data_IF_924870897080
#
_entry.id   IF_924870897080
#
_cell.length_a   1.000
_cell.length_b   1.000
_cell.length_c   1.000
_cell.angle_alpha   90.00
_cell.angle_beta   90.00
_cell.angle_gamma   90.00
#
_symmetry.space_group_name_H-M   'P 1'
#
loop_
_entity.id
_entity.type
_entity.pdbx_description
1 polymer ?
#
# COMPACT_ATOMS: atom_id res chain seq x y z
N UNK A 1 -7.90 -9.78 37.00
CA UNK A 1 -8.56 -9.29 35.92
C UNK A 1 -8.18 -9.07 34.78
N UNK A 2 -6.38 -7.98 35.22
CA UNK A 2 -5.84 -7.63 34.24
C UNK A 2 -5.47 -8.71 33.12
N UNK A 3 -4.74 -9.76 33.25
CA UNK A 3 -4.35 -11.13 32.66
C UNK A 3 -5.24 -11.52 31.53
N UNK A 4 -6.33 -11.78 32.33
CA UNK A 4 -7.10 -12.16 31.38
C UNK A 4 -7.75 -11.07 30.33
N UNK A 5 -8.16 -9.64 30.10
CA UNK A 5 -8.54 -9.00 29.62
C UNK A 5 -7.29 -8.61 28.19
N UNK A 6 -5.93 -8.76 29.20
CA UNK A 6 -4.78 -8.52 27.84
C UNK A 6 -5.10 -9.75 26.75
N UNK A 7 -4.89 -11.33 27.48
CA UNK A 7 -5.21 -12.81 26.46
C UNK A 7 -6.82 -12.14 25.61
N UNK A 8 -7.59 -11.68 25.75
CA UNK A 8 -8.82 -11.64 24.94
C UNK A 8 -8.07 -10.53 24.39
N UNK A 9 -7.88 -9.47 24.59
CA UNK A 9 -7.26 -8.19 23.33
C UNK A 9 -6.55 -8.76 22.51
N UNK A 10 -5.12 -9.74 22.82
CA UNK A 10 -4.10 -9.84 21.64
C UNK A 10 -4.84 -11.42 21.37
N UNK A 11 -6.09 -11.73 21.31
CA UNK A 11 -6.83 -12.94 20.87
C UNK A 11 -7.60 -12.43 19.95
N UNK A 12 -8.74 -11.19 20.08
CA UNK A 12 -9.13 -10.58 19.37
C UNK A 12 -8.01 -9.67 18.49
N UNK A 13 -7.42 -9.08 18.49
CA UNK A 13 -6.04 -8.95 17.86
C UNK A 13 -5.64 -9.54 16.73
N UNK A 14 -5.53 -11.06 17.32
CA UNK A 14 -4.40 -11.94 16.01
C UNK A 14 -5.96 -12.68 14.95
N UNK A 15 -7.26 -12.31 16.00
CA UNK A 15 -8.14 -12.78 14.78
C UNK A 15 -8.80 -11.84 14.02
N UNK A 16 -8.37 -10.25 14.08
CA UNK A 16 -8.79 -9.60 13.22
C UNK A 16 -7.80 -9.77 11.95
N UNK A 17 -6.56 -9.70 12.76
CA UNK A 17 -5.34 -10.20 11.69
C UNK A 17 -4.89 -11.18 10.56
N UNK A 18 -5.95 -12.00 10.75
CA UNK A 18 -6.18 -13.59 10.03
C UNK A 18 -7.46 -13.17 8.75
N UNK A 19 -7.94 -12.31 9.00
CA UNK A 19 -9.13 -11.85 8.29
C UNK A 19 -8.72 -11.64 6.61
N UNK A 20 -9.04 -12.39 5.59
CA UNK A 20 -8.39 -12.26 4.26
C UNK A 20 -8.76 -10.73 3.76
N UNK A 21 -7.83 -10.60 3.02
CA UNK A 21 -7.77 -9.08 2.25
C UNK A 21 -8.97 -9.96 1.18
N UNK A 22 -9.38 -8.32 0.75
CA UNK A 22 -10.33 -8.40 -0.63
C UNK A 22 -9.61 -7.74 -1.62
N UNK A 23 -9.25 -8.04 -2.80
CA UNK A 23 -8.27 -7.45 -3.94
C UNK A 23 -9.35 -7.04 -5.13
N UNK A 24 -9.28 -6.08 -5.78
CA UNK A 24 -9.79 -5.26 -6.98
C UNK A 24 -9.79 -6.66 -7.91
N UNK A 25 -10.84 -6.94 -8.55
CA UNK A 25 -11.19 -8.11 -9.36
C UNK A 25 -11.66 -7.55 -10.47
N UNK A 26 -10.62 -6.93 -11.26
CA UNK A 26 -10.84 -6.20 -12.46
C UNK A 26 -9.72 -7.31 -13.50
N UNK A 27 -9.15 -8.15 -13.20
CA UNK A 27 -8.12 -9.14 -14.23
C UNK A 27 -6.84 -8.64 -14.65
N UNK A 28 -6.41 -7.43 -13.89
CA UNK A 28 -5.04 -6.74 -13.92
C UNK A 28 -4.04 -7.08 -12.80
N UNK A 29 -3.16 -6.76 -12.74
CA UNK A 29 -1.94 -6.86 -11.37
C UNK A 29 -2.20 -7.98 -10.92
N UNK A 30 -2.44 -9.49 -11.75
CA UNK A 30 -1.90 -10.68 -11.05
C UNK A 30 -0.95 -11.00 -10.89
N UNK A 31 0.23 -10.41 -11.53
CA UNK A 31 1.66 -10.61 -11.09
C UNK A 31 1.80 -9.02 -10.93
N UNK A 32 2.84 -8.70 -10.00
CA UNK A 32 3.57 -7.44 -9.80
C UNK A 32 4.09 -6.29 -11.02
N UNK A 33 3.28 -5.08 -11.24
CA UNK A 33 3.54 -4.75 -12.51
C UNK A 33 4.84 -4.32 -12.25
N UNK A 34 5.65 -4.07 -13.24
CA UNK A 34 7.44 -3.97 -13.63
C UNK A 34 6.71 -2.90 -14.60
N UNK A 35 7.63 -1.45 -14.26
CA UNK A 35 8.05 -0.69 -15.25
C UNK A 35 8.66 0.84 -14.59
N UNK A 36 8.70 1.68 -15.47
CA UNK A 36 9.38 2.68 -14.42
C UNK A 36 7.90 4.14 -14.70
N UNK A 37 8.47 4.76 -13.14
CA UNK A 37 7.34 5.65 -12.65
C UNK A 37 8.32 7.02 -12.38
N UNK A 38 7.59 8.25 -13.23
CA UNK A 38 8.34 9.66 -13.23
C UNK A 38 8.70 10.14 -12.03
N UNK A 39 7.86 9.93 -10.76
CA UNK A 39 7.84 10.65 -9.92
C UNK A 39 9.03 10.92 -8.99
N UNK A 40 9.45 9.93 -9.20
CA UNK A 40 10.94 8.96 -8.31
C UNK A 40 12.12 10.48 -8.51
N UNK A 41 12.15 10.68 -9.75
CA UNK A 41 13.12 11.32 -10.71
C UNK A 41 12.51 12.66 -10.69
N UNK A 42 11.30 12.80 -11.53
CA UNK A 42 10.75 14.40 -12.14
C UNK A 42 10.10 15.04 -11.72
N UNK A 43 9.37 14.43 -10.30
CA UNK A 43 8.40 15.09 -9.72
C UNK A 43 7.37 15.58 -10.06
N UNK A 44 6.63 16.82 -9.43
CA UNK A 44 6.43 18.10 -10.13
C UNK A 44 6.66 18.75 -11.14
N UNK A 45 7.73 18.90 -11.71
CA UNK A 45 8.42 19.47 -13.10
C UNK A 45 7.30 20.02 -14.17
N UNK A 46 6.50 21.30 -14.13
CA UNK A 46 5.71 21.61 -14.87
C UNK A 46 6.47 22.80 -15.90
N UNK A 47 7.50 23.22 -15.54
CA UNK A 47 8.03 24.84 -15.98
C UNK A 47 8.97 24.31 -17.25
N UNK A 48 8.09 23.76 -18.57
CA UNK A 48 8.91 23.04 -19.89
C UNK A 48 9.95 24.50 -20.41
N UNK A 49 9.79 25.65 -19.94
CA UNK A 49 10.39 27.09 -20.86
C UNK A 49 11.82 27.05 -19.97
N UNK A 50 12.02 26.76 -18.44
CA UNK A 50 12.92 26.38 -18.14
C UNK A 50 14.05 25.73 -18.00
N UNK A 51 13.32 24.38 -17.78
CA UNK A 51 13.92 22.54 -17.80
C UNK A 51 12.70 22.00 -19.02
N UNK A 52 13.31 22.45 -20.11
CA UNK A 52 12.62 21.89 -21.66
C UNK A 52 13.15 20.18 -21.57
N UNK A 53 14.21 19.81 -21.17
CA UNK A 53 14.26 18.13 -20.70
C UNK A 53 14.96 17.55 -19.89
N UNK A 54 13.53 17.91 -18.70
CA UNK A 54 12.95 17.11 -17.86
C UNK A 54 11.81 16.81 -18.05
#
# INVERSE_FOLDING_TARGET
MGSAVLSGLALALALALALPSVALENGLALTPPMGWLAWERFRCNVDCRADPRN
#
